data_IF_770855053489
#
_entry.id   IF_770855053489
#
_cell.length_a   1.000
_cell.length_b   1.000
_cell.length_c   1.000
_cell.angle_alpha   90.00
_cell.angle_beta   90.00
_cell.angle_gamma   90.00
#
_symmetry.space_group_name_H-M   'P 1'
#
loop_
_entity.id
_entity.type
_entity.pdbx_description
1 polymer ?
#
# COMPACT_ATOMS: atom_id res chain seq x y z
N UNK A 1 36.11 -61.88 53.65
CA UNK A 1 36.24 -60.78 54.31
C UNK A 1 36.18 -59.64 53.19
N UNK A 2 35.96 -58.76 53.75
CA UNK A 2 35.86 -57.31 53.02
C UNK A 2 35.11 -56.81 52.34
N UNK A 3 33.51 -56.19 52.30
CA UNK A 3 32.94 -55.10 52.87
C UNK A 3 33.16 -53.84 51.66
N UNK A 4 32.04 -53.11 51.30
CA UNK A 4 31.35 -51.65 51.22
C UNK A 4 31.70 -50.92 50.35
N UNK A 5 30.77 -50.42 49.16
CA UNK A 5 30.93 -49.65 48.47
C UNK A 5 31.28 -47.59 49.10
N UNK A 6 31.07 -46.56 48.85
CA UNK A 6 30.66 -46.10 47.96
C UNK A 6 30.67 -44.89 47.21
N UNK A 7 30.08 -44.36 46.19
CA UNK A 7 29.53 -43.23 45.68
C UNK A 7 30.62 -42.10 45.22
N UNK A 8 30.36 -41.35 44.62
CA UNK A 8 30.84 -39.47 44.54
C UNK A 8 30.53 -39.55 43.17
N UNK A 9 30.34 -38.42 42.43
CA UNK A 9 29.51 -37.04 42.35
C UNK A 9 29.38 -36.40 41.04
N UNK A 10 28.52 -35.55 40.88
CA UNK A 10 28.51 -34.43 40.06
C UNK A 10 29.18 -34.41 38.81
N UNK A 11 28.03 -34.56 37.81
CA UNK A 11 27.71 -32.56 36.88
C UNK A 11 26.93 -32.74 36.17
N UNK A 12 25.74 -31.62 35.98
CA UNK A 12 24.80 -31.28 35.14
C UNK A 12 25.66 -30.54 34.02
N UNK A 13 25.07 -31.23 32.42
CA UNK A 13 25.37 -29.93 31.59
C UNK A 13 23.87 -29.70 30.57
N UNK A 14 23.44 -28.87 30.72
CA UNK A 14 22.10 -28.85 30.41
C UNK A 14 22.45 -28.02 29.34
N UNK A 15 22.33 -28.56 28.09
CA UNK A 15 22.78 -28.36 26.50
C UNK A 15 21.38 -27.42 26.16
N UNK A 16 21.25 -25.90 26.45
CA UNK A 16 19.90 -25.63 26.31
C UNK A 16 20.59 -24.43 25.28
N UNK A 17 20.94 -24.94 23.67
CA UNK A 17 21.39 -24.06 22.97
C UNK A 17 20.12 -23.62 22.18
N UNK A 18 20.32 -22.00 22.71
CA UNK A 18 18.83 -21.37 21.84
C UNK A 18 18.70 -21.12 20.70
N UNK A 19 17.66 -21.98 20.42
CA UNK A 19 16.91 -21.42 18.96
C UNK A 19 16.69 -19.76 18.93
N UNK A 20 17.95 -18.79 18.42
CA UNK A 20 17.89 -17.68 17.78
C UNK A 20 17.23 -18.07 16.44
N UNK A 21 15.94 -18.76 16.81
CA UNK A 21 15.07 -18.20 14.96
C UNK A 21 14.92 -16.53 15.01
N UNK A 22 15.43 -15.97 14.29
CA UNK A 22 15.08 -14.55 13.67
C UNK A 22 13.58 -15.19 12.95
N UNK A 23 13.26 -14.46 13.62
CA UNK A 23 11.56 -14.21 13.03
C UNK A 23 11.56 -13.22 11.45
N UNK A 24 11.74 -14.26 10.91
CA UNK A 24 11.94 -13.40 9.38
C UNK A 24 10.15 -13.39 9.46
N UNK A 25 10.00 -11.70 9.92
CA UNK A 25 8.34 -10.94 10.13
C UNK A 25 8.27 -11.32 8.31
N UNK A 26 7.35 -12.31 8.54
CA UNK A 26 6.51 -12.54 6.55
C UNK A 26 5.35 -11.22 6.87
N UNK A 27 5.62 -10.33 5.86
CA UNK A 27 4.70 -9.10 5.06
C UNK A 27 3.53 -9.83 4.97
N UNK A 28 2.40 -9.25 5.75
CA UNK A 28 1.26 -9.42 5.51
C UNK A 28 0.37 -9.48 3.97
N UNK A 29 -0.46 -10.53 3.39
CA UNK A 29 -0.79 -10.57 2.01
C UNK A 29 -0.89 -9.03 1.12
N UNK A 30 -1.47 -8.73 2.31
CA UNK A 30 -2.00 -7.28 1.90
C UNK A 30 -0.98 -6.25 2.32
N UNK A 31 -1.54 -4.66 1.78
CA UNK A 31 -0.87 -4.08 1.99
C UNK A 31 -0.86 -2.84 3.18
N UNK A 32 -0.62 -1.93 4.12
CA UNK A 32 -1.30 -1.44 5.19
C UNK A 32 -1.66 -0.15 4.66
N UNK A 33 -2.38 0.44 5.90
CA UNK A 33 -2.61 1.75 5.92
C UNK A 33 -0.89 2.73 5.91
N UNK A 34 0.35 2.41 6.61
CA UNK A 34 0.96 3.09 6.79
C UNK A 34 1.93 2.98 5.34
N UNK A 35 1.91 2.13 5.01
CA UNK A 35 2.83 1.49 3.48
C UNK A 35 2.08 2.73 2.78
N UNK A 36 0.54 2.21 1.88
CA UNK A 36 0.05 3.44 1.37
C UNK A 36 0.53 4.77 1.59
N UNK A 37 0.42 5.36 2.48
CA UNK A 37 0.83 6.53 3.00
C UNK A 37 1.90 7.04 2.55
N UNK A 38 3.13 5.84 3.20
CA UNK A 38 4.69 6.28 2.68
C UNK A 38 4.82 6.21 0.95
N UNK A 39 4.09 5.28 0.55
CA UNK A 39 4.18 5.39 -1.23
C UNK A 39 3.88 6.42 -1.55
N UNK A 40 2.65 6.96 -1.03
CA UNK A 40 2.01 8.44 -1.63
C UNK A 40 3.40 9.63 -1.68
N UNK A 41 3.65 9.35 -0.22
CA UNK A 41 5.39 10.34 0.37
C UNK A 41 6.42 10.36 -0.43
N UNK A 42 6.25 9.02 -1.09
CA UNK A 42 7.83 8.77 -1.83
C UNK A 42 7.24 9.09 -3.51
N UNK A 43 6.06 9.06 -4.21
CA UNK A 43 5.61 9.82 -5.24
C UNK A 43 6.10 11.09 -5.31
N UNK A 44 5.85 11.74 -4.14
CA UNK A 44 5.65 13.77 -3.54
C UNK A 44 7.64 13.95 -3.86
N UNK A 45 8.23 13.19 -2.94
CA UNK A 45 9.58 13.26 -2.89
C UNK A 45 10.09 12.94 -4.66
N UNK A 46 9.52 11.97 -5.31
CA UNK A 46 9.74 11.66 -6.32
C UNK A 46 9.97 12.25 -7.49
N UNK A 47 8.85 13.32 -7.52
CA UNK A 47 8.17 14.78 -8.36
C UNK A 47 9.18 15.55 -7.97
N UNK A 48 9.61 16.13 -6.90
CA UNK A 48 10.40 16.91 -6.33
C UNK A 48 11.56 16.23 -7.02
N UNK A 49 12.49 15.24 -7.19
CA UNK A 49 13.70 15.01 -7.12
C UNK A 49 13.98 14.89 -9.05
N UNK A 50 13.17 13.92 -9.57
CA UNK A 50 12.69 13.98 -10.83
C UNK A 50 11.97 14.53 -11.96
N UNK A 51 11.55 15.03 -11.18
CA UNK A 51 9.78 15.86 -12.40
C UNK A 51 9.02 15.21 -12.38
N UNK A 52 7.49 15.97 -12.41
CA UNK A 52 5.98 15.38 -12.71
C UNK A 52 5.99 13.88 -13.60
N UNK A 53 6.64 14.76 -14.89
CA UNK A 53 6.34 13.80 -15.81
C UNK A 53 7.31 12.62 -16.08
N UNK A 54 8.41 12.60 -15.90
CA UNK A 54 9.03 11.40 -15.21
C UNK A 54 8.46 10.27 -14.47
N UNK A 55 8.19 10.80 -13.30
CA UNK A 55 7.47 9.95 -11.92
C UNK A 55 6.06 9.29 -12.49
N UNK A 56 5.25 9.87 -13.33
CA UNK A 56 3.88 10.25 -13.91
C UNK A 56 4.03 8.91 -15.18
N UNK A 57 5.16 9.19 -16.01
CA UNK A 57 5.65 7.61 -16.57
C UNK A 57 5.95 6.46 -16.03
N UNK A 58 6.69 6.65 -15.02
CA UNK A 58 7.75 5.51 -14.33
C UNK A 58 5.92 4.77 -13.17
N UNK A 59 4.87 5.86 -13.15
CA UNK A 59 3.30 5.35 -12.36
C UNK A 59 2.98 4.74 -13.53
N UNK A 60 3.02 4.89 -14.65
CA UNK A 60 2.07 4.42 -15.73
C UNK A 60 2.45 2.82 -15.99
N UNK A 61 3.63 2.48 -15.55
CA UNK A 61 4.39 1.21 -15.95
C UNK A 61 3.76 0.06 -14.97
N UNK A 62 2.80 -0.40 -15.88
CA UNK A 62 2.04 -1.51 -14.95
C UNK A 62 3.08 -2.76 -14.82
N UNK A 63 3.54 -3.43 -15.72
CA UNK A 63 4.68 -4.49 -15.69
C UNK A 63 5.60 -4.50 -14.48
N UNK A 64 6.32 -3.50 -13.86
CA UNK A 64 7.52 -3.14 -13.29
C UNK A 64 7.84 -2.10 -12.62
N UNK A 65 6.86 -0.89 -12.39
CA UNK A 65 6.97 0.33 -12.04
C UNK A 65 7.16 0.37 -10.61
N UNK A 66 8.04 1.12 -9.39
CA UNK A 66 8.70 1.05 -8.34
C UNK A 66 7.40 1.71 -7.79
N UNK A 67 6.02 2.14 -8.18
CA UNK A 67 5.59 2.48 -7.15
C UNK A 67 4.03 1.28 -6.98
N UNK A 68 4.42 0.03 -6.64
CA UNK A 68 3.22 -1.16 -6.71
C UNK A 68 3.73 -2.07 -6.06
N UNK A 69 3.38 -2.33 -5.07
CA UNK A 69 3.52 -3.83 -4.02
C UNK A 69 2.17 -4.36 -3.52
N UNK A 70 1.97 -5.68 -4.03
CA UNK A 70 1.04 -6.48 -3.55
C UNK A 70 -0.35 -5.93 -3.81
N UNK A 71 -0.80 -5.34 -3.73
CA UNK A 71 -2.26 -4.50 -3.97
C UNK A 71 -2.24 -3.04 -3.74
N UNK A 72 -1.23 -2.83 -3.53
CA UNK A 72 -1.05 -0.76 -3.62
C UNK A 72 -0.67 -0.57 -4.88
N UNK A 73 -1.10 0.75 -5.34
CA UNK A 73 -0.81 1.06 -6.45
C UNK A 73 -0.70 2.71 -6.50
N UNK A 74 -0.06 3.00 -7.00
CA UNK A 74 -0.27 4.88 -7.21
C UNK A 74 -1.24 5.13 -8.60
N UNK A 75 -2.35 6.19 -7.84
CA UNK A 75 -2.94 6.85 -9.17
C UNK A 75 -3.14 8.44 -8.95
N UNK A 76 -3.03 9.04 -10.07
CA UNK A 76 -3.12 10.67 -9.90
C UNK A 76 -3.87 11.18 -10.83
N UNK A 77 -5.20 12.16 -9.89
CA UNK A 77 -5.83 12.89 -10.71
C UNK A 77 -5.14 14.31 -10.53
N UNK A 78 -5.86 14.98 -11.92
CA UNK A 78 -5.49 16.83 -11.73
C UNK A 78 -6.69 17.01 -10.94
N UNK A 79 -6.88 18.66 -10.46
CA UNK A 79 -8.10 19.08 -9.60
C UNK A 79 -9.40 19.16 -9.86
N UNK A 80 -9.27 18.65 -11.35
CA UNK A 80 -10.29 18.33 -12.54
C UNK A 80 -11.30 16.83 -12.21
N UNK A 81 -10.13 16.20 -11.91
CA UNK A 81 -10.92 14.69 -11.78
C UNK A 81 -9.92 13.83 -13.12
N UNK A 82 -9.35 14.18 -14.09
CA UNK A 82 -8.69 13.90 -15.05
C UNK A 82 -7.96 12.73 -14.13
N UNK A 83 -7.76 11.49 -14.79
CA UNK A 83 -6.50 10.78 -14.41
C UNK A 83 -5.26 11.10 -15.17
N UNK A 84 -4.37 11.00 -14.38
CA UNK A 84 -2.97 11.47 -15.08
C UNK A 84 -1.93 10.31 -14.88
N UNK A 85 -2.02 9.21 -14.32
CA UNK A 85 -1.67 8.45 -14.21
C UNK A 85 -2.10 6.91 -13.12
N UNK A 86 -2.20 5.85 -13.51
CA UNK A 86 -2.81 4.80 -12.77
C UNK A 86 -1.60 3.54 -13.26
N UNK A 87 -1.07 3.07 -12.26
CA UNK A 87 -0.27 2.00 -11.74
C UNK A 87 -0.94 0.85 -11.91
N UNK A 88 -2.03 0.38 -11.75
CA UNK A 88 -2.74 -0.50 -11.91
C UNK A 88 -3.55 -1.05 -12.89
N UNK A 89 -4.01 0.04 -13.72
CA UNK A 89 -5.49 -0.35 -14.88
C UNK A 89 -4.63 0.79 -15.73
N UNK A 90 -4.38 0.51 -17.16
CA UNK A 90 -4.07 1.59 -17.86
C UNK A 90 -5.26 2.04 -18.68
N UNK A 91 -6.18 1.50 -18.48
CA UNK A 91 -7.70 1.68 -19.46
C UNK A 91 -8.17 3.03 -18.66
N UNK A 92 -7.28 3.65 -17.59
CA UNK A 92 -7.86 4.58 -16.59
C UNK A 92 -6.98 6.01 -16.57
N UNK A 93 -5.68 5.75 -17.70
CA UNK A 93 -4.66 6.33 -17.79
C UNK A 93 -5.65 7.87 -19.10
N UNK A 94 -5.23 9.19 -18.77
CA UNK A 94 -5.48 9.87 -19.41
C UNK A 94 -7.17 10.24 -19.51
N UNK A 95 -8.25 9.39 -18.57
CA UNK A 95 -9.26 9.44 -18.80
C UNK A 95 -10.04 10.86 -17.88
N UNK A 96 -11.25 11.13 -18.58
CA UNK A 96 -11.54 12.26 -17.17
C UNK A 96 -12.84 11.46 -16.56
N UNK A 97 -12.12 10.93 -15.29
CA UNK A 97 -13.01 10.20 -14.66
C UNK A 97 -13.91 11.35 -13.22
N UNK A 98 -14.19 12.30 -13.20
CA UNK A 98 -15.18 13.48 -12.38
C UNK A 98 -16.43 12.68 -11.86
N UNK A 99 -17.44 11.96 -13.09
CA UNK A 99 -18.44 11.68 -12.71
C UNK A 99 -18.50 10.08 -12.93
N UNK A 100 -16.98 9.09 -12.63
CA UNK A 100 -17.41 8.11 -11.99
C UNK A 100 -17.94 7.56 -10.90
N UNK A 101 -18.67 6.52 -10.75
CA UNK A 101 -19.26 6.22 -9.38
C UNK A 101 -18.94 4.77 -9.27
N UNK A 102 -19.12 4.31 -7.88
CA UNK A 102 -18.30 3.28 -7.39
C UNK A 102 -19.65 2.16 -7.74
N UNK A 103 -19.79 1.07 -6.96
CA UNK A 103 -20.85 -0.08 -7.38
C UNK A 103 -22.22 0.65 -6.83
N UNK A 104 -21.99 1.24 -5.78
CA UNK A 104 -22.70 1.39 -4.74
C UNK A 104 -23.72 2.94 -5.49
N UNK A 105 -22.91 3.33 -6.28
CA UNK A 105 -23.47 4.80 -7.04
C UNK A 105 -22.16 6.05 -6.66
N UNK A 106 -21.85 5.53 -5.84
CA UNK A 106 -21.05 7.06 -4.81
C UNK A 106 -19.64 8.09 -5.73
N UNK A 107 -20.13 9.18 -6.07
CA UNK A 107 -19.59 9.55 -6.72
C UNK A 107 -17.47 10.16 -6.30
N UNK A 108 -16.99 9.48 -6.47
CA UNK A 108 -15.81 9.14 -5.42
C UNK A 108 -14.84 9.84 -5.76
N UNK A 109 -14.77 9.98 -7.15
CA UNK A 109 -13.92 10.86 -8.02
C UNK A 109 -13.81 12.72 -7.89
N UNK A 110 -15.08 13.06 -7.76
CA UNK A 110 -15.96 14.30 -7.62
C UNK A 110 -15.67 14.63 -5.59
N UNK A 111 -15.74 13.51 -5.44
CA UNK A 111 -15.64 13.46 -3.77
C UNK A 111 -14.72 14.06 -3.39
N UNK A 112 -13.66 13.39 -4.18
CA UNK A 112 -11.86 13.17 -3.65
C UNK A 112 -11.49 14.77 -4.05
N UNK A 113 -11.87 15.18 -4.95
CA UNK A 113 -11.47 16.42 -5.44
C UNK A 113 -11.77 17.03 -4.37
N UNK A 114 -12.98 17.63 -4.46
CA UNK A 114 -13.87 18.68 -2.80
C UNK A 114 -12.58 18.17 -1.61
N UNK A 115 -12.80 17.12 -1.18
CA UNK A 115 -11.44 16.68 -0.33
C UNK A 115 -10.40 17.43 -0.14
N UNK A 116 -9.66 17.30 -1.35
CA UNK A 116 -8.51 17.55 -1.76
C UNK A 116 -8.61 19.32 -1.81
N UNK A 117 -9.28 19.93 -2.50
CA UNK A 117 -9.31 21.32 -2.10
C UNK A 117 -9.80 21.65 -1.04
N UNK A 118 -10.35 21.15 0.07
CA UNK A 118 -10.91 21.76 1.38
C UNK A 118 -10.06 21.54 2.69
N UNK A 119 -9.14 19.93 2.62
CA UNK A 119 -8.48 19.54 3.73
C UNK A 119 -6.81 19.11 3.07
N UNK A 120 -6.82 19.00 1.71
CA UNK A 120 -5.51 18.87 1.13
C UNK A 120 -4.76 17.43 1.24
N UNK A 121 -5.62 16.40 2.03
CA UNK A 121 -5.12 15.48 2.35
C UNK A 121 -6.11 14.69 3.35
N UNK A 122 -6.08 13.06 3.06
CA UNK A 122 -7.00 12.59 4.12
C UNK A 122 -6.95 10.82 3.28
N UNK A 123 -8.48 10.41 4.08
CA UNK A 123 -8.61 9.41 4.01
C UNK A 123 -10.01 9.17 3.33
N UNK A 124 -10.51 8.12 2.20
CA UNK A 124 -11.68 8.19 1.80
C UNK A 124 -12.26 6.79 1.37
N UNK A 125 -13.12 6.32 1.35
CA UNK A 125 -13.52 5.14 1.41
C UNK A 125 -14.67 4.94 0.27
N UNK A 126 -14.58 4.26 -0.49
CA UNK A 126 -15.32 3.71 -1.67
C UNK A 126 -15.26 2.18 -1.83
N UNK A 127 -15.86 1.83 -2.64
CA UNK A 127 -15.88 0.28 -3.47
C UNK A 127 -15.21 0.51 -4.92
N UNK A 128 -14.13 -0.54 -5.08
CA UNK A 128 -12.94 -0.91 -6.46
C UNK A 128 -12.48 -1.98 -6.44
N UNK A 129 -12.67 -1.94 -8.12
CA UNK A 129 -11.90 -3.96 -8.26
C UNK A 129 -10.77 -4.06 -7.65
N UNK A 130 -10.01 -5.03 -7.08
CA UNK A 130 -8.59 -5.37 -6.50
C UNK A 130 -7.96 -6.19 -7.27
N UNK A 131 -6.77 -5.69 -7.71
CA UNK A 131 -6.06 -5.70 -8.97
C UNK A 131 -5.54 -7.28 -8.49
N UNK A 132 -5.27 -7.44 -7.11
CA UNK A 132 -5.24 -9.41 -6.90
C UNK A 132 -5.93 -9.74 -7.18
N UNK A 133 -7.55 -9.75 -6.29
CA UNK A 133 -8.36 -10.74 -6.09
C UNK A 133 -9.54 -10.69 -7.66
N UNK A 134 -9.28 -9.58 -8.19
CA UNK A 134 -9.85 -9.28 -9.52
C UNK A 134 -11.64 -8.93 -8.98
N UNK A 135 -12.07 -8.81 -7.58
CA UNK A 135 -13.51 -8.07 -7.34
C UNK A 135 -13.51 -6.86 -6.83
N UNK A 136 -14.74 -6.66 -6.97
CA UNK A 136 -15.21 -5.27 -6.32
C UNK A 136 -15.10 -5.71 -4.64
N UNK A 137 -14.23 -4.83 -4.05
CA UNK A 137 -14.48 -5.02 -2.97
C UNK A 137 -14.06 -3.10 -2.05
N UNK A 138 -14.41 -3.36 -0.50
CA UNK A 138 -14.49 -2.41 0.35
C UNK A 138 -12.88 -1.21 0.12
N UNK A 139 -12.48 -0.15 -0.10
CA UNK A 139 -11.45 0.38 -0.84
C UNK A 139 -11.54 1.53 0.70
N UNK A 140 -10.04 1.69 1.71
CA UNK A 140 -9.09 3.24 2.44
C UNK A 140 -8.64 3.31 1.32
N UNK A 141 -8.66 4.68 0.63
CA UNK A 141 -7.91 5.47 -0.48
C UNK A 141 -6.93 6.51 0.52
N UNK A 142 -6.00 6.43 1.19
CA UNK A 142 -5.41 8.35 1.63
C UNK A 142 -4.96 8.64 -0.23
N UNK A 143 -5.15 10.21 -0.18
CA UNK A 143 -5.08 11.16 -1.18
C UNK A 143 -4.38 11.96 -0.43
N UNK A 144 -3.38 12.53 -1.22
CA UNK A 144 -2.60 13.93 -0.45
C UNK A 144 -2.41 14.88 -1.96
N UNK A 145 -2.98 16.19 -1.77
CA UNK A 145 -3.11 17.27 -2.79
C UNK A 145 -0.93 17.91 -2.97
N UNK A 146 -0.88 17.52 -4.25
CA UNK A 146 0.86 18.19 -4.39
C UNK A 146 1.05 19.05 -5.55
N UNK A 147 0.54 20.28 -5.58
CA UNK A 147 0.56 21.23 -6.91
C UNK A 147 -0.98 21.43 -7.15
N UNK A 148 -1.08 21.42 -8.76
CA UNK A 148 -2.41 21.01 -9.40
C UNK A 148 -2.67 19.29 -9.64
N UNK A 149 -2.12 18.20 -8.35
CA UNK A 149 -2.57 17.03 -7.87
C UNK A 149 -2.93 16.48 -6.99
N UNK A 150 -3.51 15.25 -7.23
CA UNK A 150 -4.31 14.55 -6.17
C UNK A 150 -3.29 13.26 -6.24
N UNK A 151 -2.17 12.85 -5.16
CA UNK A 151 -1.95 11.28 -5.14
C UNK A 151 -2.87 10.66 -4.59
N UNK A 152 -2.76 9.54 -5.14
CA UNK A 152 -3.68 8.55 -4.17
C UNK A 152 -2.65 7.11 -3.63
N UNK A 153 -2.69 6.48 -3.06
CA UNK A 153 -2.38 4.89 -2.75
C UNK A 153 -4.03 4.54 -1.45
N UNK A 154 -4.28 3.38 -1.60
CA UNK A 154 -5.29 2.49 -0.75
C UNK A 154 -5.49 1.14 -0.81
N UNK A 155 -5.77 0.67 0.47
CA UNK A 155 -6.14 -0.70 0.96
C UNK A 155 -7.25 -1.20 1.04
N UNK A 156 -7.06 -2.08 0.62
CA UNK A 156 -8.59 -2.85 0.46
C UNK A 156 -8.97 -4.05 2.01
N UNK A 157 -9.77 -3.52 2.30
CA UNK A 157 -10.45 -4.22 3.46
C UNK A 157 -11.27 -5.42 3.49
N UNK A 158 -10.97 -6.16 2.13
CA UNK A 158 -11.50 -7.31 2.08
C UNK A 158 -11.00 -8.47 1.90
N UNK A 159 -9.51 -8.72 2.57
CA UNK A 159 -9.39 -10.05 2.77
C UNK A 159 -9.38 -10.96 4.09
N UNK A 160 -9.91 -11.82 4.81
CA UNK A 160 -10.32 -12.46 5.74
C UNK A 160 -10.05 -13.67 5.85
#
# INVERSE_FOLDING_TARGET
MRAFHPLKQFLSALFALCLCASAWAQKPAQGTAEEAVAMVQQVIASIKANGREKTLAEINNTTGGKFRDRDLYITVNDMQGKNLAHGANPKMQGKDLIDMKDADGKPFVRERVELAKTKGKGWQDYKFVNPVSKQIEPKSMYFEKYEDMIINCGIYKGAK
#
